data_IF_886029668476
#
_entry.id   IF_886029668476
#
_cell.length_a   1.000
_cell.length_b   1.000
_cell.length_c   1.000
_cell.angle_alpha   90.00
_cell.angle_beta   90.00
_cell.angle_gamma   90.00
#
_symmetry.space_group_name_H-M   'P 1'
#
loop_
_entity.id
_entity.type
_entity.pdbx_description
1 polymer ?
#
# COMPACT_ATOMS: atom_id res chain seq x y z
N UNK A 1 -34.82 -0.46 43.35
CA UNK A 1 -35.95 -1.50 42.73
C UNK A 1 -37.06 -1.24 41.69
N UNK A 2 -37.01 -1.47 40.09
CA UNK A 2 -38.01 -0.99 39.20
C UNK A 2 -37.18 -1.46 38.19
N UNK A 3 -38.58 -2.73 37.69
CA UNK A 3 -38.54 -3.79 36.94
C UNK A 3 -39.64 -3.76 36.49
N UNK A 4 -39.37 -3.04 34.79
CA UNK A 4 -40.26 -3.47 33.60
C UNK A 4 -39.83 -3.71 32.49
N UNK A 5 -40.73 -5.14 32.43
CA UNK A 5 -40.36 -5.93 31.11
C UNK A 5 -41.63 -5.71 30.51
N UNK A 6 -41.42 -6.25 28.62
CA UNK A 6 -42.41 -6.36 27.68
C UNK A 6 -43.16 -5.48 27.23
N UNK A 7 -42.73 -5.87 25.59
CA UNK A 7 -44.15 -5.86 24.92
C UNK A 7 -43.51 -6.30 23.65
N UNK A 8 -44.04 -7.17 23.08
CA UNK A 8 -43.46 -7.85 22.03
C UNK A 8 -45.03 -8.12 20.67
N UNK A 9 -44.29 -7.98 19.84
CA UNK A 9 -45.10 -7.78 18.44
C UNK A 9 -46.05 -9.05 17.80
N UNK A 10 -46.93 -8.99 17.11
CA UNK A 10 -47.94 -9.69 16.72
C UNK A 10 -47.37 -10.42 15.35
N UNK A 11 -47.61 -11.89 15.31
CA UNK A 11 -47.62 -13.15 14.21
C UNK A 11 -49.04 -12.81 12.73
N UNK A 12 -48.53 -12.72 11.37
CA UNK A 12 -49.30 -13.23 10.79
C UNK A 12 -49.49 -14.83 10.53
N UNK A 13 -50.61 -14.85 9.43
CA UNK A 13 -51.24 -16.45 9.87
C UNK A 13 -50.76 -17.34 8.69
N UNK A 14 -51.07 -18.40 8.27
CA UNK A 14 -50.31 -19.32 7.16
C UNK A 14 -51.25 -19.63 6.38
N UNK A 15 -50.30 -20.20 4.98
CA UNK A 15 -51.09 -20.15 3.75
C UNK A 15 -51.99 -21.46 3.26
N UNK A 16 -52.35 -21.20 2.14
CA UNK A 16 -53.53 -22.12 1.60
C UNK A 16 -53.08 -22.44 -0.01
N UNK A 17 -53.18 -23.14 -0.25
CA UNK A 17 -52.68 -24.07 -1.42
C UNK A 17 -53.65 -24.20 -3.04
N UNK A 18 -52.75 -23.68 -3.62
CA UNK A 18 -53.78 -24.29 -5.41
C UNK A 18 -54.36 -23.81 -6.06
N UNK A 19 -53.73 -23.50 -7.35
CA UNK A 19 -53.97 -23.10 -9.07
C UNK A 19 -53.74 -22.46 -9.47
N UNK A 20 -53.89 -22.92 -11.52
CA UNK A 20 -52.56 -22.76 -11.96
C UNK A 20 -52.89 -21.72 -13.12
N UNK A 21 -51.99 -20.76 -13.71
CA UNK A 21 -51.77 -20.42 -14.98
C UNK A 21 -51.43 -18.61 -15.35
N UNK A 22 -50.16 -18.95 -16.09
CA UNK A 22 -49.86 -18.04 -16.84
C UNK A 22 -49.17 -16.84 -16.44
N UNK A 23 -47.84 -16.99 -16.60
CA UNK A 23 -46.56 -16.48 -17.03
C UNK A 23 -46.72 -14.88 -16.90
N UNK A 24 -45.62 -14.43 -17.23
CA UNK A 24 -44.64 -12.92 -17.46
C UNK A 24 -43.46 -12.82 -16.44
N UNK A 25 -42.62 -13.07 -16.90
CA UNK A 25 -40.95 -12.48 -15.84
C UNK A 25 -40.07 -11.10 -16.51
N UNK A 26 -40.02 -10.49 -16.37
CA UNK A 26 -38.97 -9.46 -16.36
C UNK A 26 -37.75 -10.08 -15.56
N UNK A 27 -36.03 -9.60 -16.38
CA UNK A 27 -35.17 -10.34 -15.95
C UNK A 27 -34.10 -9.78 -15.43
N UNK A 28 -33.77 -10.23 -14.41
CA UNK A 28 -32.31 -10.16 -13.96
C UNK A 28 -32.62 -10.89 -12.43
N UNK A 29 -31.20 -11.18 -11.90
CA UNK A 29 -30.70 -11.90 -10.99
C UNK A 29 -31.44 -12.93 -10.46
N UNK A 30 -30.18 -14.36 -11.42
CA UNK A 30 -30.62 -15.84 -10.98
C UNK A 30 -29.54 -15.64 -10.31
N UNK A 31 -29.01 -16.52 -9.10
CA UNK A 31 -27.93 -16.40 -8.19
C UNK A 31 -27.26 -17.93 -8.05
N UNK A 32 -26.18 -18.61 -7.90
CA UNK A 32 -25.44 -19.62 -8.09
C UNK A 32 -26.34 -20.83 -7.99
N UNK A 33 -26.06 -21.68 -8.13
CA UNK A 33 -27.12 -23.04 -7.51
C UNK A 33 -25.70 -24.33 -6.99
N UNK A 34 -26.09 -24.61 -5.59
CA UNK A 34 -24.68 -24.98 -4.91
C UNK A 34 -25.06 -27.00 -5.35
N UNK A 35 -24.12 -27.20 -5.97
CA UNK A 35 -24.18 -29.31 -6.43
C UNK A 35 -24.25 -29.99 -5.33
N UNK A 36 -24.68 -31.04 -5.16
CA UNK A 36 -25.35 -31.77 -4.08
C UNK A 36 -24.20 -33.23 -4.16
N UNK A 37 -23.07 -33.58 -2.53
CA UNK A 37 -23.11 -34.81 -2.94
C UNK A 37 -23.11 -35.98 -2.96
N UNK A 38 -22.80 -36.85 -3.77
CA UNK A 38 -23.46 -38.19 -3.24
C UNK A 38 -22.19 -39.09 -3.61
N UNK A 39 -22.24 -40.52 -2.60
CA UNK A 39 -21.13 -41.54 -2.38
C UNK A 39 -20.90 -42.87 -2.94
N UNK A 40 -19.58 -42.93 -2.88
CA UNK A 40 -18.87 -43.74 -3.64
C UNK A 40 -19.41 -45.13 -4.30
N UNK A 41 -19.39 -46.05 -5.30
CA UNK A 41 -18.92 -47.21 -6.18
C UNK A 41 -18.27 -47.43 -7.12
N UNK A 42 -17.59 -49.08 -6.36
CA UNK A 42 -16.47 -49.55 -6.99
C UNK A 42 -16.88 -49.90 -8.40
N UNK A 43 -16.38 -50.12 -9.02
CA UNK A 43 -15.64 -51.00 -10.17
C UNK A 43 -14.54 -50.78 -11.22
N UNK A 44 -14.02 -51.26 -11.39
CA UNK A 44 -12.51 -51.39 -12.34
C UNK A 44 -12.94 -50.43 -13.62
N UNK A 45 -11.38 -49.62 -14.46
CA UNK A 45 -11.64 -49.55 -15.65
C UNK A 45 -10.19 -48.71 -15.76
N UNK A 46 -8.96 -49.61 -15.50
CA UNK A 46 -7.51 -48.72 -15.65
C UNK A 46 -7.49 -48.70 -17.35
N UNK A 47 -7.14 -47.48 -17.98
CA UNK A 47 -5.87 -47.08 -18.40
C UNK A 47 -5.86 -46.32 -19.93
N UNK A 48 -4.80 -44.89 -19.30
CA UNK A 48 -4.88 -44.01 -20.71
C UNK A 48 -5.62 -43.24 -21.07
N UNK A 49 -5.09 -41.74 -20.55
CA UNK A 49 -5.97 -40.24 -20.84
C UNK A 49 -5.79 -39.21 -20.24
N UNK A 50 -3.98 -38.62 -20.33
CA UNK A 50 -3.73 -37.78 -19.72
C UNK A 50 -4.73 -36.42 -20.01
N UNK A 51 -5.34 -36.22 -19.23
CA UNK A 51 -5.63 -34.68 -19.07
C UNK A 51 -4.61 -33.62 -18.07
N UNK A 52 -4.24 -32.94 -18.93
CA UNK A 52 -3.71 -31.52 -18.84
C UNK A 52 -4.21 -30.93 -18.28
N UNK A 53 -4.27 -30.45 -16.76
CA UNK A 53 -4.79 -29.00 -16.20
C UNK A 53 -4.41 -27.92 -17.17
N UNK A 54 -5.75 -27.26 -17.07
CA UNK A 54 -5.70 -25.56 -17.39
C UNK A 54 -5.07 -24.69 -16.65
N UNK A 55 -3.81 -24.90 -17.31
CA UNK A 55 -2.54 -23.69 -16.58
C UNK A 55 -3.34 -22.68 -16.12
N UNK A 56 -3.96 -22.36 -14.92
CA UNK A 56 -4.03 -21.05 -14.62
C UNK A 56 -3.19 -20.38 -14.63
N UNK A 57 -2.88 -19.53 -15.55
CA UNK A 57 -2.90 -18.03 -15.96
C UNK A 57 -2.78 -17.43 -14.35
N UNK A 58 -1.33 -16.83 -13.97
CA UNK A 58 -1.43 -16.87 -12.72
C UNK A 58 -1.44 -15.08 -13.42
N UNK A 59 -2.21 -14.23 -12.52
CA UNK A 59 -2.11 -12.57 -12.98
C UNK A 59 -1.05 -12.39 -12.88
N UNK A 60 -0.62 -11.37 -13.27
CA UNK A 60 1.36 -10.98 -13.02
C UNK A 60 1.58 -10.15 -11.62
N UNK A 61 2.06 -11.00 -11.31
CA UNK A 61 2.10 -10.25 -9.87
C UNK A 61 2.65 -8.64 -9.43
N UNK A 62 2.91 -7.99 -10.78
CA UNK A 62 3.38 -6.61 -10.13
C UNK A 62 4.86 -6.03 -9.95
N UNK A 63 5.12 -4.88 -10.54
CA UNK A 63 6.56 -4.44 -9.91
C UNK A 63 7.16 -4.56 -8.34
N UNK A 64 8.46 -4.96 -8.25
CA UNK A 64 8.95 -5.24 -6.89
C UNK A 64 9.31 -4.06 -6.32
N UNK A 65 9.40 -2.82 -6.84
CA UNK A 65 9.38 -1.53 -6.05
C UNK A 65 7.99 -0.79 -5.47
N UNK A 66 6.80 -1.82 -5.77
CA UNK A 66 5.87 -1.59 -5.36
C UNK A 66 5.07 -2.43 -4.01
N UNK A 67 5.90 -3.53 -3.71
CA UNK A 67 6.16 -4.84 -2.65
C UNK A 67 6.73 -3.94 -1.88
N UNK A 68 8.08 -3.60 -2.09
CA UNK A 68 8.86 -2.92 -0.34
C UNK A 68 7.96 -1.92 -0.08
N UNK A 69 7.63 -0.91 -1.36
CA UNK A 69 6.87 -0.08 -0.30
C UNK A 69 5.66 -0.20 -0.02
N UNK A 70 5.12 -1.47 -0.26
CA UNK A 70 3.66 -1.55 0.63
C UNK A 70 4.17 -2.08 2.01
N UNK A 71 5.23 -2.75 2.11
CA UNK A 71 6.06 -3.30 3.46
C UNK A 71 6.25 -1.80 4.21
N UNK A 72 6.51 -1.25 4.01
CA UNK A 72 7.39 0.41 4.52
C UNK A 72 6.17 1.16 4.65
N UNK A 73 5.26 1.11 3.82
CA UNK A 73 3.89 1.53 4.26
C UNK A 73 3.18 1.54 5.37
N UNK A 74 3.28 0.29 5.71
CA UNK A 74 2.42 0.22 7.26
C UNK A 74 3.34 0.52 8.36
N UNK A 75 4.69 1.09 8.27
CA UNK A 75 5.03 1.05 9.70
C UNK A 75 4.81 3.17 9.53
N UNK A 76 4.68 2.95 10.69
CA UNK A 76 4.32 4.85 11.41
C UNK A 76 5.65 5.67 10.65
N UNK A 77 4.86 6.76 10.21
CA UNK A 77 6.24 7.51 9.80
C UNK A 77 6.94 8.74 11.18
N UNK A 78 7.70 8.65 11.63
CA UNK A 78 8.24 9.37 12.78
C UNK A 78 8.09 10.75 11.93
N UNK A 79 7.17 11.40 12.78
CA UNK A 79 7.13 13.14 12.84
C UNK A 79 7.66 14.03 13.64
N UNK A 80 8.16 14.46 13.79
CA UNK A 80 9.33 15.47 14.73
C UNK A 80 8.34 16.97 14.61
N UNK A 81 7.59 17.85 15.24
CA UNK A 81 7.08 19.30 15.39
C UNK A 81 6.01 19.51 14.48
N UNK A 82 5.99 20.48 13.70
CA UNK A 82 5.05 20.36 12.76
C UNK A 82 4.92 20.42 11.55
N UNK A 83 4.07 19.66 11.03
CA UNK A 83 3.92 19.39 8.95
C UNK A 83 2.48 19.76 8.69
N UNK A 84 3.08 21.18 7.68
CA UNK A 84 1.62 21.22 7.42
C UNK A 84 1.78 21.23 5.67
N UNK A 85 1.47 20.26 5.01
CA UNK A 85 1.41 20.03 3.73
C UNK A 85 -0.72 20.12 3.14
N UNK A 86 0.03 21.86 1.87
CA UNK A 86 -1.25 21.84 0.70
C UNK A 86 -1.04 21.58 -0.57
N UNK A 87 -1.94 20.36 -0.53
CA UNK A 87 -2.30 19.94 -2.12
C UNK A 87 -3.23 20.51 -2.59
N UNK A 88 -2.77 21.47 -4.08
CA UNK A 88 -3.76 22.04 -4.87
C UNK A 88 -3.58 21.57 -6.61
N UNK A 89 -4.50 20.49 -6.58
CA UNK A 89 -5.20 20.38 -8.25
C UNK A 89 -5.33 21.86 -8.84
N UNK A 90 -4.67 22.34 -9.99
CA UNK A 90 -4.77 23.46 -10.77
C UNK A 90 -5.58 23.02 -12.56
N UNK A 91 -5.41 21.70 -12.43
CA UNK A 91 -6.25 20.99 -13.36
C UNK A 91 -5.99 19.51 -13.36
N UNK A 92 -6.70 18.85 -13.47
CA UNK A 92 -6.68 17.27 -14.39
C UNK A 92 -5.38 16.86 -14.07
N UNK A 93 -4.72 17.74 -14.60
CA UNK A 93 -3.30 16.78 -15.14
C UNK A 93 -1.95 17.62 -14.27
N UNK A 94 -2.04 18.88 -13.83
CA UNK A 94 -1.60 19.56 -13.40
C UNK A 94 -1.67 19.86 -11.33
N UNK A 95 -0.87 18.71 -10.67
CA UNK A 95 -1.25 19.63 -9.18
C UNK A 95 0.43 20.15 -8.35
N UNK A 96 0.08 20.97 -7.50
CA UNK A 96 1.12 21.65 -6.98
C UNK A 96 1.03 20.96 -5.24
N UNK A 97 2.18 21.08 -4.98
CA UNK A 97 2.22 20.68 -3.30
C UNK A 97 3.27 21.54 -2.63
N UNK A 98 2.66 22.00 -1.51
CA UNK A 98 3.38 23.17 -0.49
C UNK A 98 3.83 22.29 1.18
N UNK A 99 4.52 22.26 1.43
CA UNK A 99 4.81 21.09 2.51
C UNK A 99 5.83 21.71 3.32
N UNK A 100 5.43 22.37 4.35
CA UNK A 100 6.14 23.34 5.62
C UNK A 100 6.38 22.30 6.84
N UNK A 101 7.63 21.85 7.05
CA UNK A 101 8.17 21.05 8.19
C UNK A 101 8.57 21.95 8.92
N UNK A 102 8.12 22.20 10.42
CA UNK A 102 8.73 23.03 11.37
C UNK A 102 9.32 22.19 12.09
N UNK A 103 10.43 22.14 12.51
CA UNK A 103 11.42 21.19 14.05
C UNK A 103 11.78 21.82 15.00
N UNK A 104 11.65 21.21 16.20
CA UNK A 104 12.28 21.75 17.11
C UNK A 104 13.46 21.72 17.83
N UNK A 105 14.28 20.91 16.68
CA UNK A 105 15.54 20.31 17.33
C UNK A 105 16.75 20.38 16.08
N UNK A 106 15.79 20.92 14.77
CA UNK A 106 16.49 21.02 13.79
C UNK A 106 16.28 21.78 12.57
N UNK A 107 16.56 22.06 11.65
CA UNK A 107 15.91 23.51 11.04
C UNK A 107 14.69 23.23 10.21
N UNK A 108 13.92 24.47 10.27
CA UNK A 108 12.45 24.19 9.52
C UNK A 108 13.12 24.32 7.95
N UNK A 109 12.33 23.28 7.18
CA UNK A 109 12.29 23.14 5.62
C UNK A 109 10.70 23.54 4.50
N UNK A 110 10.80 24.04 3.67
CA UNK A 110 9.88 24.48 2.98
C UNK A 110 10.19 23.59 1.72
N UNK A 111 9.36 23.00 1.69
CA UNK A 111 9.34 21.98 0.01
C UNK A 111 8.49 22.40 -0.68
N UNK A 112 8.31 22.94 -1.98
CA UNK A 112 7.94 23.02 -3.48
C UNK A 112 7.59 21.76 -4.32
N UNK A 113 6.56 21.17 -4.13
CA UNK A 113 6.51 19.93 -5.55
C UNK A 113 5.10 20.72 -6.44
N UNK A 114 4.99 19.92 -7.73
CA UNK A 114 4.62 20.03 -8.97
C UNK A 114 4.87 18.70 -9.54
N UNK A 115 3.46 18.59 -9.60
CA UNK A 115 3.04 17.11 -10.09
C UNK A 115 2.72 17.28 -11.75
N UNK A 116 2.76 16.77 -13.02
CA UNK A 116 2.48 16.97 -13.89
C UNK A 116 1.92 15.23 -14.39
N UNK A 117 0.69 14.99 -14.79
CA UNK A 117 -0.01 14.10 -14.97
C UNK A 117 -0.44 13.76 -17.19
N UNK A 118 -0.02 13.70 -17.25
CA UNK A 118 -0.21 13.48 -18.98
C UNK A 118 -1.39 12.65 -19.17
N UNK A 119 -1.58 12.88 -20.65
CA UNK A 119 -2.97 12.97 -21.67
C UNK A 119 -3.01 11.32 -21.93
N UNK A 120 -1.81 10.59 -22.09
CA UNK A 120 -2.37 9.25 -22.60
C UNK A 120 -2.00 8.26 -21.69
N UNK A 121 -3.90 7.97 -21.54
CA UNK A 121 -3.89 7.06 -21.16
C UNK A 121 -3.82 5.61 -21.49
N UNK A 122 -3.26 4.58 -20.90
CA UNK A 122 -2.73 3.30 -21.23
C UNK A 122 -3.65 2.47 -20.75
N UNK A 123 -4.05 2.84 -19.61
CA UNK A 123 -5.26 1.49 -19.46
C UNK A 123 -6.07 2.42 -17.66
N UNK A 124 -7.34 1.55 -17.72
CA UNK A 124 -8.30 2.24 -16.45
C UNK A 124 -7.32 2.86 -15.08
N UNK A 125 -7.19 3.93 -15.22
CA UNK A 125 -6.25 4.75 -14.21
C UNK A 125 -4.68 4.96 -13.88
N UNK A 126 -4.03 4.44 -15.63
CA UNK A 126 -2.94 4.83 -15.94
C UNK A 126 -2.54 5.92 -17.28
N UNK A 127 -1.84 7.20 -16.67
CA UNK A 127 -2.18 8.06 -17.47
C UNK A 127 -0.38 8.19 -17.44
N UNK A 128 0.16 8.23 -18.59
CA UNK A 128 1.37 8.61 -18.89
C UNK A 128 2.02 9.96 -19.51
N UNK A 129 3.16 10.37 -19.65
CA UNK A 129 4.10 10.63 -18.62
C UNK A 129 3.61 11.06 -17.29
N UNK A 130 3.99 10.52 -16.18
CA UNK A 130 3.92 11.13 -14.67
C UNK A 130 5.17 11.67 -14.60
N UNK A 131 5.48 12.71 -14.61
CA UNK A 131 6.69 13.98 -14.09
C UNK A 131 6.30 14.57 -12.17
N UNK A 132 7.20 13.90 -11.61
CA UNK A 132 6.89 14.85 -9.97
C UNK A 132 8.05 15.62 -9.83
N UNK A 133 8.24 16.63 -9.55
CA UNK A 133 9.31 17.26 -8.71
C UNK A 133 9.39 17.63 -7.44
N UNK A 134 10.62 17.61 -6.72
CA UNK A 134 9.95 18.84 -4.82
C UNK A 134 11.78 19.49 -4.99
N UNK A 135 11.63 20.74 -4.07
CA UNK A 135 12.51 21.39 -4.21
C UNK A 135 12.47 21.95 -2.70
N UNK A 136 13.27 21.67 -2.23
CA UNK A 136 13.52 22.54 -0.99
C UNK A 136 14.27 23.79 -0.84
N UNK A 137 13.98 24.89 0.18
CA UNK A 137 14.97 25.96 0.56
C UNK A 137 16.58 25.90 0.13
N UNK A 138 16.92 24.68 0.41
CA UNK A 138 18.20 25.07 0.40
C UNK A 138 19.03 24.62 -1.13
N UNK A 139 17.94 24.25 -2.05
CA UNK A 139 18.14 24.12 -3.71
C UNK A 139 18.20 22.51 -3.70
N UNK A 140 17.99 21.62 -2.88
CA UNK A 140 17.93 20.36 -2.70
C UNK A 140 16.92 20.01 -4.01
N UNK A 141 16.96 19.27 -5.06
CA UNK A 141 16.13 18.59 -5.95
C UNK A 141 15.79 17.40 -5.98
N UNK A 142 14.28 17.05 -5.80
CA UNK A 142 14.36 15.30 -6.35
C UNK A 142 13.29 15.83 -7.89
N UNK A 143 13.73 14.65 -8.78
CA UNK A 143 12.46 14.64 -9.63
C UNK A 143 12.56 13.37 -10.33
N UNK A 144 11.31 12.94 -10.76
CA UNK A 144 11.06 12.01 -11.07
C UNK A 144 10.17 11.84 -12.37
N UNK A 145 10.43 11.11 -13.10
CA UNK A 145 10.01 10.98 -14.70
C UNK A 145 9.61 9.72 -15.02
N UNK A 146 8.48 9.27 -14.37
CA UNK A 146 7.94 7.94 -15.55
C UNK A 146 6.95 7.51 -16.40
N UNK A 147 8.04 7.10 -17.35
CA UNK A 147 7.34 7.47 -18.76
C UNK A 147 7.14 5.29 -19.38
N UNK A 148 5.77 5.48 -19.80
CA UNK A 148 5.50 4.04 -20.53
C UNK A 148 5.63 4.39 -21.89
N UNK A 149 7.36 3.96 -22.04
CA UNK A 149 8.03 3.69 -23.33
C UNK A 149 7.01 3.05 -24.76
N UNK A 150 6.69 1.73 -24.11
CA UNK A 150 6.29 0.59 -24.66
C UNK A 150 5.05 0.44 -23.94
N UNK A 151 4.03 -0.27 -24.77
CA UNK A 151 2.28 -1.06 -23.58
C UNK A 151 3.18 -2.17 -22.69
N UNK A 152 4.62 -2.42 -23.07
CA UNK A 152 5.15 -3.64 -21.59
C UNK A 152 6.55 -3.14 -21.28
N UNK A 153 6.80 -2.02 -21.54
CA UNK A 153 8.09 -1.48 -20.84
C UNK A 153 7.72 -0.01 -20.16
N UNK A 154 8.00 -0.11 -18.98
CA UNK A 154 7.83 1.25 -18.27
C UNK A 154 9.54 1.60 -17.68
N UNK A 155 9.61 3.02 -18.26
CA UNK A 155 10.76 3.35 -18.00
C UNK A 155 10.73 4.64 -16.40
N UNK A 156 11.48 4.85 -15.30
CA UNK A 156 11.68 5.79 -14.29
C UNK A 156 12.96 6.81 -14.10
N UNK A 157 12.95 7.72 -14.36
CA UNK A 157 13.78 8.41 -14.18
C UNK A 157 13.77 9.36 -13.11
N UNK A 158 15.01 9.21 -12.09
CA UNK A 158 15.17 10.04 -10.69
C UNK A 158 16.14 10.35 -10.78
N UNK A 159 16.20 11.79 -10.42
CA UNK A 159 17.45 12.82 -10.32
C UNK A 159 17.67 13.52 -9.20
N UNK A 160 18.36 13.52 -8.28
CA UNK A 160 18.46 13.86 -6.53
C UNK A 160 19.59 15.02 -6.69
N UNK A 161 19.84 15.86 -6.25
CA UNK A 161 20.16 17.58 -6.22
C UNK A 161 20.18 17.52 -4.62
N UNK A 162 21.56 17.72 -3.81
CA UNK A 162 21.59 18.29 -2.32
C UNK A 162 22.57 19.37 -2.44
N UNK A 163 21.81 20.83 -2.34
CA UNK A 163 22.33 21.81 -2.11
C UNK A 163 23.36 21.83 -3.43
N UNK A 164 22.45 21.99 -4.97
CA UNK A 164 23.17 22.56 -5.53
C UNK A 164 23.73 21.77 -6.60
N UNK A 165 24.50 20.66 -5.90
CA UNK A 165 25.20 19.66 -6.50
C UNK A 165 24.35 18.30 -6.66
N UNK A 166 24.68 18.02 -8.07
CA UNK A 166 24.42 16.42 -8.53
C UNK A 166 24.67 15.26 -8.06
N UNK A 167 24.18 14.74 -6.51
CA UNK A 167 24.43 13.69 -5.96
C UNK A 167 23.57 12.43 -6.41
N UNK A 168 22.85 11.85 -6.72
CA UNK A 168 22.45 10.97 -7.29
C UNK A 168 21.25 10.96 -8.69
N UNK A 169 21.52 9.73 -9.79
CA UNK A 169 20.47 9.56 -10.88
C UNK A 169 20.61 7.92 -10.73
N UNK A 170 19.09 7.45 -10.83
CA UNK A 170 18.70 6.42 -11.02
C UNK A 170 17.97 6.36 -12.08
N UNK A 171 17.84 5.12 -13.06
CA UNK A 171 17.13 4.51 -13.89
C UNK A 171 16.73 3.41 -14.03
N UNK A 172 15.28 3.23 -13.76
CA UNK A 172 14.73 1.89 -13.78
C UNK A 172 14.19 1.77 -14.91
N UNK A 173 14.29 0.43 -15.33
CA UNK A 173 13.78 0.20 -16.83
C UNK A 173 12.72 -1.13 -16.54
N UNK A 174 11.45 -1.09 -16.67
CA UNK A 174 11.13 -2.27 -16.33
C UNK A 174 10.17 -3.08 -17.32
N UNK A 175 9.81 -4.09 -17.29
CA UNK A 175 9.95 -5.37 -18.28
C UNK A 175 8.37 -5.87 -17.70
N UNK A 176 7.46 -5.78 -18.06
CA UNK A 176 6.54 -6.46 -17.65
C UNK A 176 5.50 -7.50 -18.64
N UNK A 177 6.24 -9.10 -18.51
CA UNK A 177 5.54 -9.83 -19.15
C UNK A 177 3.79 -10.37 -18.69
N UNK A 178 3.93 -11.58 -19.28
CA UNK A 178 2.50 -12.25 -18.92
C UNK A 178 2.66 -13.13 -17.43
N UNK A 179 4.15 -13.73 -17.71
CA UNK A 179 3.81 -14.04 -16.38
C UNK A 179 5.13 -13.84 -15.23
N UNK A 180 6.07 -12.79 -15.89
CA UNK A 180 7.25 -12.62 -15.19
C UNK A 180 7.41 -10.95 -15.35
N UNK A 181 7.46 -10.32 -14.42
CA UNK A 181 8.18 -8.79 -13.96
C UNK A 181 9.91 -8.55 -14.22
N UNK A 182 10.29 -7.96 -14.85
CA UNK A 182 12.04 -7.95 -14.58
C UNK A 182 12.45 -6.72 -14.47
N UNK A 183 13.06 -6.03 -13.38
CA UNK A 183 13.29 -4.50 -13.20
C UNK A 183 14.45 -4.23 -13.30
N UNK A 184 15.01 -3.88 -14.48
CA UNK A 184 16.46 -3.16 -14.44
C UNK A 184 16.96 -2.13 -13.98
N UNK A 185 17.56 -1.84 -12.93
CA UNK A 185 17.50 -0.40 -12.57
C UNK A 185 19.35 -0.18 -12.83
N UNK A 186 19.62 1.09 -13.03
CA UNK A 186 21.06 1.63 -13.78
C UNK A 186 20.85 2.86 -12.71
N UNK A 187 22.11 2.97 -11.86
CA UNK A 187 22.13 3.78 -10.84
C UNK A 187 21.67 3.64 -9.25
N UNK A 188 22.67 3.37 -8.39
CA UNK A 188 22.70 3.07 -7.15
C UNK A 188 22.17 1.49 -6.85
N UNK A 189 22.94 0.45 -6.27
CA UNK A 189 22.54 -0.83 -6.62
C UNK A 189 21.63 -1.71 -5.43
N UNK A 190 20.57 -2.07 -5.38
CA UNK A 190 20.34 -3.61 -4.66
C UNK A 190 18.93 -4.63 -5.83
N UNK A 191 19.39 -5.28 -5.58
CA UNK A 191 18.72 -6.59 -6.37
C UNK A 191 17.10 -6.88 -5.95
N UNK A 192 16.32 -7.30 -7.13
CA UNK A 192 15.00 -8.03 -7.48
C UNK A 192 14.86 -8.66 -6.19
N UNK A 193 13.65 -9.15 -5.92
CA UNK A 193 12.72 -10.23 -5.14
C UNK A 193 11.67 -10.40 -5.85
N UNK A 194 11.10 -11.85 -5.78
CA UNK A 194 9.99 -12.23 -6.40
C UNK A 194 8.58 -12.05 -5.55
N UNK A 195 7.06 -11.71 -6.19
CA UNK A 195 5.95 -11.26 -5.18
C UNK A 195 4.98 -12.44 -5.69
N UNK A 196 3.78 -13.07 -4.16
CA UNK A 196 2.97 -13.68 -4.43
C UNK A 196 1.85 -13.26 -4.17
N UNK A 197 0.70 -13.39 -4.52
CA UNK A 197 -0.76 -12.66 -3.59
C UNK A 197 -1.55 -12.10 -2.64
N UNK A 198 -0.77 -12.98 -1.69
CA UNK A 198 -1.03 -12.54 -0.26
C UNK A 198 -0.73 -11.85 0.49
N UNK A 199 1.10 -12.50 0.34
CA UNK A 199 1.94 -11.76 1.66
C UNK A 199 3.28 -12.42 0.34
N UNK A 200 4.21 -10.75 0.41
CA UNK A 200 5.44 -10.57 0.11
C UNK A 200 6.36 -10.56 1.25
N UNK A 201 7.56 -11.75 0.86
CA UNK A 201 8.65 -11.61 1.37
C UNK A 201 9.77 -11.55 0.57
N UNK A 202 10.64 -10.57 1.08
CA UNK A 202 11.69 -9.89 0.66
C UNK A 202 13.44 -10.42 1.32
N UNK A 203 14.37 -10.61 0.49
CA UNK A 203 15.23 -11.36 1.16
C UNK A 203 16.38 -10.55 0.25
N UNK A 204 17.40 -9.58 0.63
CA UNK A 204 18.12 -9.05 -0.10
C UNK A 204 19.59 -9.54 1.00
N UNK A 205 20.46 -10.17 0.45
CA UNK A 205 22.03 -10.52 0.59
C UNK A 205 22.93 -9.76 0.20
N UNK A 206 23.16 -8.55 0.40
CA UNK A 206 24.61 -7.95 0.02
C UNK A 206 25.82 -8.13 0.67
N UNK A 207 27.39 -7.29 0.03
CA UNK A 207 28.44 -8.04 0.54
C UNK A 207 28.59 -6.58 1.67
N UNK A 208 27.26 -5.66 2.25
CA UNK A 208 27.06 -4.49 3.41
C UNK A 208 26.21 -5.14 4.23
N UNK A 209 25.69 -6.03 4.02
CA UNK A 209 24.16 -7.05 4.66
C UNK A 209 23.12 -7.48 4.88
N UNK A 210 22.10 -8.37 5.32
CA UNK A 210 21.09 -8.62 4.74
C UNK A 210 20.16 -7.95 5.04
N UNK A 211 19.25 -7.76 4.46
CA UNK A 211 17.70 -7.73 4.56
C UNK A 211 16.35 -8.18 4.75
N UNK A 212 15.78 -8.40 5.38
CA UNK A 212 14.61 -9.10 4.80
C UNK A 212 13.66 -8.15 5.50
N UNK A 213 12.28 -8.55 4.27
CA UNK A 213 11.15 -8.17 4.54
C UNK A 213 9.92 -9.04 4.40
N UNK A 214 9.04 -8.84 5.40
CA UNK A 214 7.89 -10.28 5.41
C UNK A 214 6.74 -9.13 5.61
N UNK A 215 5.93 -8.84 4.28
CA UNK A 215 3.88 -8.64 4.73
C UNK A 215 3.73 -9.48 4.26
N UNK A 216 2.74 -9.26 5.55
CA UNK A 216 1.08 -10.42 5.32
C UNK A 216 0.24 -9.23 5.26
N UNK A 217 -0.96 -8.89 4.71
CA UNK A 217 -2.75 -8.77 5.26
C UNK A 217 -3.41 -10.15 5.34
N UNK A 218 -3.38 -9.78 6.81
CA UNK A 218 -4.19 -10.35 7.50
C UNK A 218 -6.08 -10.59 7.16
N UNK A 219 -6.30 -9.05 7.03
CA UNK A 219 -7.67 -9.15 6.67
C UNK A 219 -7.51 -7.57 5.91
N UNK A 220 -8.87 -7.13 5.23
CA UNK A 220 -9.29 -5.81 4.65
C UNK A 220 -8.74 -4.56 5.24
N UNK A 221 -8.46 -4.92 6.60
CA UNK A 221 -8.64 -3.80 8.10
C UNK A 221 -7.05 -3.90 8.65
N UNK A 222 -6.46 -4.67 8.59
CA UNK A 222 -5.42 -5.30 9.57
C UNK A 222 -4.51 -5.66 8.51
N UNK A 223 -3.28 -4.70 8.57
CA UNK A 223 -2.04 -5.11 7.41
C UNK A 223 -0.71 -5.22 8.80
N UNK A 224 0.20 -6.23 8.45
CA UNK A 224 1.20 -6.19 9.08
C UNK A 224 2.39 -6.44 8.06
N UNK A 225 3.38 -5.92 8.54
CA UNK A 225 4.94 -6.17 8.41
C UNK A 225 5.82 -6.33 9.33
N UNK A 226 7.21 -7.04 8.87
CA UNK A 226 8.02 -7.77 9.87
C UNK A 226 9.13 -6.94 8.77
N UNK A 227 10.11 -6.18 9.58
CA UNK A 227 11.38 -6.03 8.84
C UNK A 227 12.90 -6.59 9.75
N UNK A 228 13.60 -7.29 9.10
CA UNK A 228 14.95 -7.18 9.47
C UNK A 228 15.73 -6.97 8.92
N UNK A 229 17.09 -6.28 9.61
CA UNK A 229 18.12 -5.77 9.03
C UNK A 229 19.61 -5.85 9.95
N UNK A 230 20.04 -6.55 9.11
CA UNK A 230 21.69 -6.78 9.61
C UNK A 230 22.36 -6.39 8.87
N UNK A 231 23.18 -5.19 9.71
CA UNK A 231 24.42 -4.72 8.87
C UNK A 231 25.41 -5.39 9.31
N UNK A 232 26.43 -5.73 8.26
CA UNK A 232 27.74 -6.41 8.44
C UNK A 232 28.83 -5.24 8.82
N UNK A 233 28.91 -3.97 8.22
CA UNK A 233 29.58 -2.77 8.26
C UNK A 233 29.41 -2.66 9.78
N UNK A 234 28.07 -1.94 9.94
CA UNK A 234 28.28 -1.74 11.56
C UNK A 234 27.98 -3.05 12.91
N UNK A 235 27.94 -4.20 12.33
CA UNK A 235 27.76 -4.85 13.24
C UNK A 235 26.69 -5.31 14.08
N UNK A 236 25.16 -4.18 13.38
CA UNK A 236 24.30 -4.19 14.70
C UNK A 236 23.04 -5.01 13.66
N UNK A 237 22.11 -5.56 14.01
CA UNK A 237 21.17 -6.63 13.87
C UNK A 237 19.74 -5.79 14.46
N UNK A 238 18.97 -5.06 13.33
CA UNK A 238 17.62 -4.91 14.19
C UNK A 238 16.82 -5.47 13.58
N UNK A 239 15.53 -5.50 14.24
CA UNK A 239 13.89 -6.46 14.15
C UNK A 239 13.15 -4.91 14.31
N UNK A 240 12.75 -5.28 12.81
CA UNK A 240 11.28 -4.17 13.36
C UNK A 240 9.69 -5.01 13.27
N UNK A 241 8.82 -4.75 13.98
CA UNK A 241 7.27 -5.35 12.98
C UNK A 241 6.51 -4.13 13.84
N UNK A 242 5.77 -4.21 12.46
CA UNK A 242 5.11 -2.92 12.14
C UNK A 242 3.62 -3.44 11.71
N UNK A 243 2.72 -2.70 11.80
CA UNK A 243 0.86 -3.47 11.92
C UNK A 243 0.17 -2.09 11.61
N UNK A 244 -0.58 -2.35 10.44
CA UNK A 244 -1.44 -0.61 10.13
C UNK A 244 -3.08 -1.10 9.62
N UNK A 245 -3.56 -0.57 11.37
CA UNK A 245 -5.30 -0.44 10.76
C UNK A 245 -5.95 -0.05 10.27
N UNK A 246 -6.87 -0.10 9.11
CA UNK A 246 -7.33 1.10 8.76
C UNK A 246 -8.99 0.58 9.19
N UNK A 247 -9.72 1.40 9.92
CA UNK A 247 -10.88 1.85 10.22
C UNK A 247 -11.99 2.72 9.55
N UNK A 248 -12.50 2.26 8.51
CA UNK A 248 -12.97 2.51 7.84
C UNK A 248 -14.16 3.57 8.44
N UNK A 249 -14.80 2.76 9.43
CA UNK A 249 -16.30 3.10 10.03
C UNK A 249 -15.92 4.79 10.27
N UNK A 250 -14.39 4.92 10.81
CA UNK A 250 -14.21 5.88 11.70
C UNK A 250 -13.02 7.02 10.91
N UNK A 251 -13.10 6.96 9.29
CA UNK A 251 -12.43 7.72 8.49
C UNK A 251 -10.57 7.54 9.18
N UNK A 252 -10.34 6.39 10.25
CA UNK A 252 -9.20 6.44 10.70
C UNK A 252 -7.99 5.68 10.60
N UNK A 253 -6.60 5.68 10.25
CA UNK A 253 -5.71 5.05 9.65
C UNK A 253 -4.60 4.88 11.19
N UNK A 254 -4.51 4.27 11.92
CA UNK A 254 -3.47 3.71 12.66
C UNK A 254 -2.67 2.89 12.35
N UNK A 255 -1.50 3.01 12.66
CA UNK A 255 -0.12 2.55 12.41
C UNK A 255 0.88 2.69 13.41
N UNK A 256 0.97 0.93 14.32
CA UNK A 256 2.00 1.24 14.92
C UNK A 256 3.56 0.43 14.62
N UNK A 257 4.55 0.60 15.46
CA UNK A 257 5.39 -0.45 15.58
C UNK A 257 6.71 -0.75 16.35
N UNK A 258 6.95 -1.60 16.68
CA UNK A 258 7.93 -1.26 17.50
C UNK A 258 9.15 -2.26 17.14
N UNK A 259 10.69 -1.98 17.38
CA UNK A 259 11.56 -2.37 17.22
C UNK A 259 12.34 -3.13 18.43
N UNK A 260 14.13 -3.56 18.21
CA UNK A 260 14.33 -4.70 18.83
C UNK A 260 15.54 -3.58 19.80
N UNK A 261 15.33 -2.44 19.32
CA UNK A 261 16.46 -1.17 20.04
C UNK A 261 15.53 -0.52 21.19
N UNK A 262 14.48 -1.39 21.28
CA UNK A 262 13.12 -0.55 22.01
C UNK A 262 12.69 0.60 22.22
N UNK A 263 12.03 0.80 20.84
CA UNK A 263 11.85 2.04 20.39
C UNK A 263 10.07 1.81 20.02
N UNK A 264 9.39 2.43 20.32
CA UNK A 264 7.85 2.26 20.12
C UNK A 264 7.34 3.27 18.81
N UNK A 265 6.72 3.56 18.28
CA UNK A 265 6.15 4.45 17.28
C UNK A 265 4.79 4.22 17.32
N UNK A 266 3.86 5.05 16.94
CA UNK A 266 2.54 5.12 16.68
C UNK A 266 2.00 6.47 15.81
N UNK A 267 1.34 6.21 14.48
CA UNK A 267 0.52 7.44 14.21
C UNK A 267 -0.68 7.10 14.09
N UNK A 268 -0.99 8.31 13.99
CA UNK A 268 -2.45 8.61 14.32
C UNK A 268 -3.04 9.18 12.89
N UNK A 269 -3.79 9.06 11.70
CA UNK A 269 -3.89 9.30 10.92
C UNK A 269 -5.83 9.48 10.87
N UNK A 270 -6.32 11.00 10.65
CA UNK A 270 -7.96 11.12 10.71
C UNK A 270 -8.29 11.95 9.85
N UNK A 271 -8.87 11.12 8.52
CA UNK A 271 -9.67 12.11 7.78
C UNK A 271 -11.04 12.98 8.05
N UNK A 272 -11.10 14.17 8.28
CA UNK A 272 -12.23 14.71 8.38
C UNK A 272 -13.09 15.63 7.96
N UNK A 273 -14.01 14.41 7.43
CA UNK A 273 -14.60 14.80 6.58
C UNK A 273 -15.97 15.71 7.29
N UNK A 274 -16.69 17.02 6.57
CA UNK A 274 -16.82 17.07 5.51
C UNK A 274 -15.79 18.01 4.80
N UNK A 275 -15.15 18.36 5.22
CA UNK A 275 -13.88 19.33 5.43
C UNK A 275 -12.56 18.40 4.41
N UNK A 276 -11.71 19.20 3.15
CA UNK A 276 -10.84 18.11 2.54
C UNK A 276 -9.28 18.26 3.76
N UNK A 277 -9.36 18.32 4.99
CA UNK A 277 -8.18 18.28 6.15
C UNK A 277 -8.12 16.68 6.94
N UNK A 278 -6.68 16.19 6.32
CA UNK A 278 -6.35 14.96 7.35
C UNK A 278 -5.48 15.67 8.38
N UNK A 279 -5.77 14.61 9.60
CA UNK A 279 -4.96 15.50 10.87
C UNK A 279 -4.24 13.41 11.05
N UNK A 280 -2.59 14.17 10.99
CA UNK A 280 -1.86 13.52 11.70
C UNK A 280 -1.06 13.32 12.92
N UNK A 281 -1.15 12.67 13.71
CA UNK A 281 -0.57 12.54 14.80
C UNK A 281 0.72 11.24 15.35
N UNK A 282 1.67 11.39 15.38
CA UNK A 282 2.69 10.42 15.44
C UNK A 282 3.66 10.61 16.64
N UNK A 283 3.75 9.43 17.60
CA UNK A 283 4.66 9.80 18.58
C UNK A 283 5.63 8.22 18.74
N UNK A 284 6.65 8.59 19.04
CA UNK A 284 7.90 7.76 19.51
C UNK A 284 8.85 7.90 20.76
N UNK A 285 8.72 6.38 21.44
CA UNK A 285 9.47 6.35 22.47
C UNK A 285 10.58 5.57 22.39
N UNK A 286 11.48 6.16 22.64
CA UNK A 286 13.23 5.31 22.75
C UNK A 286 13.08 4.82 24.19
N UNK A 287 12.86 4.00 25.16
CA UNK A 287 13.18 3.50 26.49
C UNK A 287 14.27 3.39 26.61
N UNK A 288 14.99 3.03 25.57
CA UNK A 288 16.70 2.36 26.02
C UNK A 288 17.45 3.69 26.61
N UNK A 289 16.81 4.94 25.44
CA UNK A 289 17.51 6.33 25.67
C UNK A 289 17.23 7.50 26.58
N UNK A 290 15.47 6.56 27.10
CA UNK A 290 14.84 7.53 27.07
C UNK A 290 14.46 8.94 26.49
N UNK A 291 13.83 8.53 25.39
CA UNK A 291 14.26 10.11 24.67
C UNK A 291 12.10 9.86 23.80
N UNK A 292 11.67 10.52 24.14
CA UNK A 292 10.31 11.01 23.40
C UNK A 292 10.20 11.96 22.65
N UNK A 293 9.97 11.74 21.14
CA UNK A 293 9.74 12.74 19.90
C UNK A 293 8.32 12.43 19.71
N UNK A 294 7.30 13.66 19.56
CA UNK A 294 6.17 13.71 19.10
C UNK A 294 5.79 14.90 18.41
N UNK A 295 5.37 14.53 17.36
CA UNK A 295 4.54 15.76 15.82
C UNK A 295 3.59 15.74 15.50
N UNK A 296 3.02 16.13 15.02
CA UNK A 296 1.18 16.76 14.51
C UNK A 296 1.56 16.96 13.01
N UNK A 297 0.80 16.35 12.63
CA UNK A 297 0.67 17.36 11.07
C UNK A 297 -0.99 17.09 10.48
N UNK A 298 -0.98 18.49 9.56
CA UNK A 298 -2.14 18.63 8.82
C UNK A 298 -2.24 18.88 7.35
N UNK A 299 -2.56 18.33 6.79
CA UNK A 299 -2.57 17.87 5.10
C UNK A 299 -4.10 18.56 4.73
N UNK A 300 -4.13 19.15 3.79
CA UNK A 300 -4.96 20.02 3.23
C UNK A 300 -4.93 19.86 1.87
N UNK A 301 -6.00 19.03 0.96
CA UNK A 301 -6.08 19.27 -0.15
C UNK A 301 -7.18 18.76 -1.05
#
# INVERSE_FOLDING_TARGET
MGSVLAASSPTPPPPVGGGPGLTSVPPGFTMPTVSPVSPAGTAVGSAAGGQQEPEVTLPNPGAFEECHRKCKEVFPAQMEGVRLTVNKGLSNHFQVNHNILLSTTGDSTYRFGATYVGTKQTGPGEAFPVMVGDMDNSGSLNAQIIHQVTNRVRSKLAFQTQQQKFVNWQGDAEFRGEDFTATVTVGNPDVVVGSGSNFIATLTLGGAGAHASYYHKANEQLQVGVEFEASTRMQDTSVSFGYQLDIAKANLLFKGSIDSNWVVGATLEKKLLPLPLSLALSSFLNHRKNKFQCGFGVTIG
#
